data_IF_521634331607
#
_entry.id   IF_521634331607
#
_cell.length_a   1.000
_cell.length_b   1.000
_cell.length_c   1.000
_cell.angle_alpha   90.00
_cell.angle_beta   90.00
_cell.angle_gamma   90.00
#
_symmetry.space_group_name_H-M   'P 1'
#
loop_
_entity.id
_entity.type
_entity.pdbx_description
1 polymer ?
#
# COMPACT_ATOMS: atom_id res chain seq x y z
N UNK A 1 16.23 -0.83 -1.13
CA UNK A 1 15.92 -0.28 -2.15
C UNK A 1 15.41 -0.26 -3.86
N UNK A 2 14.71 0.82 -3.95
CA UNK A 2 13.98 -0.11 -5.35
C UNK A 2 15.23 1.15 -6.34
N UNK A 3 15.79 0.42 -7.36
CA UNK A 3 16.68 0.86 -8.18
C UNK A 3 16.15 1.20 -9.93
N UNK A 4 15.33 -0.39 -10.31
CA UNK A 4 14.87 -0.24 -11.24
C UNK A 4 13.68 -0.94 -11.71
N UNK A 5 13.17 -1.00 -12.55
CA UNK A 5 11.82 -1.86 -13.38
C UNK A 5 12.23 -2.92 -12.41
N UNK A 6 10.55 -3.50 -12.12
CA UNK A 6 10.59 -5.03 -11.33
C UNK A 6 11.07 -5.54 -9.83
N UNK A 7 11.98 -4.20 -9.53
CA UNK A 7 12.78 -4.46 -8.73
C UNK A 7 11.82 -4.09 -6.90
N UNK A 8 10.85 -4.43 -7.07
CA UNK A 8 9.47 -4.39 -6.13
C UNK A 8 8.13 -4.27 -6.89
N UNK A 9 7.62 -5.30 -6.54
CA UNK A 9 6.09 -4.99 -6.56
C UNK A 9 5.09 -4.82 -6.12
N UNK A 10 4.31 -3.44 -5.57
CA UNK A 10 3.29 -3.34 -4.47
C UNK A 10 1.97 -4.13 -5.33
N UNK A 11 1.75 -5.09 -4.13
CA UNK A 11 0.31 -6.06 -4.42
C UNK A 11 -0.67 -5.63 -4.09
N UNK A 12 -2.32 -5.60 -4.28
CA UNK A 12 -3.26 -5.49 -3.48
C UNK A 12 -4.32 -5.65 -4.35
N UNK A 13 -5.68 -6.03 -3.47
CA UNK A 13 -7.08 -6.77 -3.25
C UNK A 13 -7.92 -5.54 -3.42
N UNK A 14 -8.76 -4.84 -3.98
CA UNK A 14 -9.61 -4.45 -4.13
C UNK A 14 -11.50 -4.90 -3.99
N UNK A 15 -12.20 -4.43 -3.12
CA UNK A 15 -13.44 -5.02 -3.02
C UNK A 15 -14.39 -5.82 -2.47
N UNK A 16 -15.15 -6.32 -1.85
CA UNK A 16 -15.94 -6.93 -2.87
C UNK A 16 -16.68 -5.73 -3.77
N UNK A 17 -16.77 -5.49 -5.21
CA UNK A 17 -17.62 -4.68 -6.09
C UNK A 17 -18.72 -5.37 -6.62
N UNK A 18 -19.62 -4.74 -6.67
CA UNK A 18 -21.16 -5.39 -7.59
C UNK A 18 -20.46 -6.41 -8.82
N UNK A 19 -20.85 -7.60 -8.70
CA UNK A 19 -20.83 -8.54 -10.03
C UNK A 19 -20.81 -8.27 -11.31
N UNK A 20 -20.06 -8.38 -11.89
CA UNK A 20 -19.21 -8.02 -13.42
C UNK A 20 -18.55 -9.08 -13.81
N UNK A 21 -19.35 -10.02 -14.92
CA UNK A 21 -18.99 -11.05 -15.84
C UNK A 21 -18.20 -12.20 -14.61
N UNK A 22 -19.12 -12.52 -13.62
CA UNK A 22 -18.90 -13.32 -12.76
C UNK A 22 -17.92 -13.03 -11.66
N UNK A 23 -16.95 -11.78 -11.82
CA UNK A 23 -16.13 -10.95 -11.32
C UNK A 23 -16.75 -9.78 -9.93
N UNK A 24 -15.83 -9.95 -8.74
CA UNK A 24 -15.92 -8.93 -8.10
C UNK A 24 -14.71 -8.71 -6.89
N UNK A 25 -13.82 -8.49 -7.45
CA UNK A 25 -12.31 -8.37 -6.84
C UNK A 25 -11.73 -7.71 -8.02
N UNK A 26 -10.60 -6.78 -7.91
CA UNK A 26 -9.79 -6.50 -8.82
C UNK A 26 -8.27 -7.00 -7.69
N UNK A 27 -7.30 -7.36 -8.67
CA UNK A 27 -6.14 -7.60 -8.41
C UNK A 27 -5.25 -6.42 -8.82
N UNK A 28 -4.36 -5.62 -8.31
CA UNK A 28 -3.39 -4.78 -8.58
C UNK A 28 -2.16 -4.98 -8.27
N UNK A 29 -1.60 -4.65 -8.97
CA UNK A 29 0.19 -4.86 -9.05
C UNK A 29 0.51 -3.74 -9.95
N UNK A 30 1.62 -2.74 -8.90
CA UNK A 30 2.09 -1.82 -9.46
C UNK A 30 3.85 -1.29 -9.42
N UNK A 31 4.31 -1.74 -10.30
CA UNK A 31 5.46 -1.77 -10.41
C UNK A 31 6.24 -0.10 -9.37
N UNK A 32 7.31 -0.69 -8.31
CA UNK A 32 7.63 0.79 -7.28
C UNK A 32 8.64 1.77 -8.26
N UNK A 33 8.75 1.52 -9.18
CA UNK A 33 10.30 2.20 -9.71
C UNK A 33 9.15 2.53 -10.96
N UNK A 34 8.49 2.39 -12.16
CA UNK A 34 8.25 2.59 -13.13
C UNK A 34 6.56 3.32 -12.72
N UNK A 35 5.80 2.62 -11.82
CA UNK A 35 4.51 3.09 -11.11
C UNK A 35 3.74 2.12 -12.55
N UNK A 36 4.23 1.49 -13.02
CA UNK A 36 3.39 0.48 -13.97
C UNK A 36 2.07 -0.40 -13.55
N UNK A 37 1.10 -0.77 -13.97
CA UNK A 37 -0.12 -1.05 -13.18
C UNK A 37 -0.73 -2.11 -13.99
N UNK A 38 -0.68 -3.39 -13.64
CA UNK A 38 -1.29 -4.14 -14.06
C UNK A 38 -2.53 -4.70 -13.23
N UNK A 39 -3.91 -5.07 -13.86
CA UNK A 39 -4.61 -5.09 -12.97
C UNK A 39 -5.79 -6.13 -13.33
N UNK A 40 -6.54 -7.06 -12.44
CA UNK A 40 -6.92 -8.36 -13.28
C UNK A 40 -8.14 -8.51 -12.42
N UNK A 41 -8.99 -8.48 -12.75
CA UNK A 41 -10.65 -8.88 -12.36
C UNK A 41 -10.52 -10.16 -12.23
N UNK A 42 -11.09 -10.48 -10.78
CA UNK A 42 -11.06 -11.69 -10.34
C UNK A 42 -12.64 -12.00 -9.61
N UNK A 43 -13.03 -13.44 -9.52
CA UNK A 43 -14.11 -14.18 -9.09
C UNK A 43 -14.40 -14.10 -7.68
N UNK A 44 -13.22 -14.41 -7.04
CA UNK A 44 -12.98 -14.21 -5.61
C UNK A 44 -11.63 -13.87 -4.83
N UNK A 45 -11.67 -13.74 -3.56
CA UNK A 45 -10.05 -13.74 -3.03
C UNK A 45 -9.25 -14.46 -2.50
N UNK A 46 -9.63 -15.99 -2.85
CA UNK A 46 -8.86 -17.30 -2.57
C UNK A 46 -7.51 -17.25 -2.77
N UNK A 47 -6.62 -17.75 -1.98
CA UNK A 47 -4.85 -18.15 -2.03
C UNK A 47 -4.93 -18.28 -3.73
N UNK A 48 -5.40 -19.23 -3.88
CA UNK A 48 -5.33 -19.88 -5.64
C UNK A 48 -5.40 -19.39 -6.23
N UNK A 49 -6.73 -18.67 -6.34
CA UNK A 49 -7.08 -17.65 -7.80
C UNK A 49 -6.30 -16.26 -7.64
N UNK A 50 -6.02 -15.88 -6.33
CA UNK A 50 -4.88 -14.83 -6.60
C UNK A 50 -3.79 -14.78 -7.15
N UNK A 51 -3.04 -16.01 -6.57
CA UNK A 51 -1.49 -16.52 -6.97
C UNK A 51 -1.59 -17.10 -8.50
N UNK A 52 -2.71 -17.65 -8.94
CA UNK A 52 -2.94 -17.95 -10.42
C UNK A 52 -2.65 -16.54 -10.89
N UNK A 53 -3.67 -15.78 -10.81
CA UNK A 53 -3.78 -14.66 -11.32
C UNK A 53 -2.19 -13.62 -11.47
N UNK A 54 -1.70 -13.45 -10.68
CA UNK A 54 -0.47 -12.69 -10.21
C UNK A 54 0.86 -13.80 -11.07
N UNK A 55 0.85 -14.64 -11.30
CA UNK A 55 1.78 -15.34 -12.15
C UNK A 55 1.42 -15.33 -13.36
N UNK A 56 -0.16 -16.05 -13.78
CA UNK A 56 -0.53 -15.16 -15.51
C UNK A 56 -0.67 -13.90 -15.94
N UNK A 57 -0.97 -13.31 -15.27
CA UNK A 57 -1.18 -11.98 -15.53
C UNK A 57 -0.18 -10.81 -15.22
N UNK A 58 0.85 -11.32 -14.11
CA UNK A 58 1.73 -10.16 -14.19
C UNK A 58 2.72 -10.84 -14.11
N UNK A 59 3.34 -11.84 -13.88
CA UNK A 59 4.62 -12.67 -13.72
C UNK A 59 4.97 -12.95 -15.05
N UNK A 60 4.00 -13.35 -15.62
CA UNK A 60 4.60 -14.15 -17.56
C UNK A 60 4.55 -13.12 -18.05
N UNK A 61 3.64 -11.52 -17.96
CA UNK A 61 4.25 -10.28 -18.81
C UNK A 61 5.42 -9.68 -18.79
N UNK A 62 5.59 -9.56 -17.60
CA UNK A 62 6.72 -8.33 -17.02
C UNK A 62 8.04 -9.02 -16.74
N UNK A 63 7.96 -10.61 -16.36
CA UNK A 63 9.09 -11.12 -15.78
C UNK A 63 9.02 -11.36 -14.47
N UNK A 64 10.04 -11.93 -13.27
CA UNK A 64 9.22 -12.29 -12.10
C UNK A 64 10.37 -10.56 -11.34
N UNK A 65 9.67 -10.28 -10.20
CA UNK A 65 9.97 -9.41 -9.52
C UNK A 65 11.44 -9.37 -8.47
N UNK A 66 12.27 -8.67 -8.04
CA UNK A 66 12.80 -9.32 -6.68
C UNK A 66 12.30 -9.25 -5.99
N UNK A 67 11.16 -8.63 -5.13
CA UNK A 67 10.91 -8.80 -4.12
C UNK A 67 8.80 -7.97 -4.69
N UNK A 68 8.24 -8.84 -3.52
CA UNK A 68 6.93 -8.01 -3.38
C UNK A 68 6.95 -7.77 -1.86
N UNK A 69 5.74 -6.24 -2.38
CA UNK A 69 5.13 -5.57 -1.13
C UNK A 69 3.39 -5.92 -0.90
N UNK A 70 3.33 -6.47 -0.06
CA UNK A 70 2.05 -6.72 0.35
C UNK A 70 0.96 -6.34 1.73
N UNK A 71 -0.11 -6.22 2.03
CA UNK A 71 -0.58 -5.96 2.92
C UNK A 71 -0.38 -7.26 3.58
N UNK A 72 -1.27 -7.25 5.18
CA UNK A 72 -1.63 -8.53 5.98
C UNK A 72 -2.66 -8.80 5.64
N UNK A 73 -3.15 -8.88 4.42
CA UNK A 73 -4.24 -9.93 3.97
C UNK A 73 -4.21 -11.85 4.16
N UNK A 74 -5.17 -12.48 4.46
CA UNK A 74 -5.06 -13.46 4.54
C UNK A 74 -4.72 -14.22 3.67
N UNK A 75 -5.41 -13.62 2.34
CA UNK A 75 -5.02 -13.87 0.60
C UNK A 75 -3.77 -13.87 0.39
N UNK A 76 -3.04 -13.00 1.11
CA UNK A 76 -1.23 -12.80 0.70
C UNK A 76 -0.28 -14.14 1.77
N UNK A 77 -1.06 -14.07 3.04
CA UNK A 77 -0.41 -14.78 4.16
C UNK A 77 -0.91 -16.17 3.78
N UNK A 78 -1.15 -17.07 3.36
CA UNK A 78 -1.12 -18.41 3.62
C UNK A 78 0.01 -19.04 2.42
N UNK A 79 0.13 -20.55 2.62
CA UNK A 79 0.81 -21.86 2.39
C UNK A 79 1.23 -21.51 0.91
N UNK A 80 -0.16 -21.54 0.03
CA UNK A 80 0.32 -21.52 -1.48
C UNK A 80 0.83 -20.03 -1.89
N UNK A 81 0.42 -18.71 -1.55
CA UNK A 81 1.04 -17.57 -1.81
C UNK A 81 2.99 -17.90 -1.88
N UNK A 82 2.92 -18.64 -0.19
CA UNK A 82 4.38 -18.79 0.17
C UNK A 82 5.53 -19.54 -0.61
N UNK A 83 4.23 -20.85 -0.85
CA UNK A 83 5.68 -21.92 -1.96
C UNK A 83 5.82 -21.67 -3.49
N UNK A 84 5.20 -20.87 -3.96
CA UNK A 84 4.74 -20.00 -5.30
C UNK A 84 6.18 -18.66 -5.66
N UNK A 85 6.04 -18.27 -4.34
CA UNK A 85 7.00 -17.13 -4.35
C UNK A 85 8.28 -17.97 -3.57
N UNK A 86 8.39 -18.84 -3.16
CA UNK A 86 9.54 -19.43 -2.58
C UNK A 86 10.18 -20.06 -3.73
N UNK A 87 9.59 -20.79 -4.66
CA UNK A 87 10.01 -21.53 -5.69
C UNK A 87 10.03 -20.42 -7.29
N UNK A 88 9.73 -18.97 -7.01
CA UNK A 88 10.32 -18.58 -7.97
C UNK A 88 11.40 -17.68 -7.51
N UNK A 89 11.72 -18.01 -6.50
CA UNK A 89 12.88 -16.90 -5.76
C UNK A 89 12.84 -15.48 -5.48
N UNK A 90 10.98 -15.25 -5.19
CA UNK A 90 10.84 -13.81 -4.66
C UNK A 90 10.49 -13.63 -3.60
N UNK A 91 10.80 -12.37 -3.17
CA UNK A 91 10.94 -11.91 -1.26
C UNK A 91 10.07 -11.19 -1.40
N UNK A 92 8.87 -11.96 -0.14
CA UNK A 92 7.69 -11.11 0.07
C UNK A 92 7.95 -10.26 1.32
N UNK A 93 7.71 -8.97 1.10
CA UNK A 93 7.71 -7.80 2.23
C UNK A 93 6.34 -8.16 2.70
N UNK A 94 6.28 -7.49 4.16
CA UNK A 94 4.98 -7.13 4.83
C UNK A 94 5.13 -5.86 5.11
N UNK A 95 3.80 -5.11 4.84
CA UNK A 95 3.83 -3.82 5.74
C UNK A 95 3.24 -4.10 6.44
N UNK A 96 3.76 -3.10 7.72
CA UNK A 96 3.39 -3.30 9.02
C UNK A 96 2.00 -2.59 9.39
N UNK A 97 1.03 -3.24 10.16
CA UNK A 97 0.06 -2.74 10.07
C UNK A 97 -0.52 -1.12 10.99
N UNK A 98 -0.76 -0.65 9.98
CA UNK A 98 -1.18 1.11 10.03
C UNK A 98 -0.14 1.88 9.73
N UNK A 99 1.22 1.47 9.10
CA UNK A 99 1.90 2.60 8.47
C UNK A 99 1.48 3.41 7.34
N UNK A 100 0.70 4.59 7.37
CA UNK A 100 0.25 5.15 6.02
C UNK A 100 0.80 5.64 4.86
N UNK A 101 2.23 6.43 5.43
CA UNK A 101 3.05 6.23 4.60
C UNK A 101 3.68 5.01 3.50
N UNK A 102 3.89 4.26 4.17
CA UNK A 102 4.13 2.59 3.22
C UNK A 102 3.05 3.01 2.50
N UNK A 103 1.67 2.59 2.77
CA UNK A 103 0.83 2.46 2.14
C UNK A 103 0.01 3.71 1.23
N UNK A 104 0.58 4.84 0.99
CA UNK A 104 0.16 5.99 0.20
C UNK A 104 0.70 5.99 -1.03
N UNK A 105 1.39 5.20 -1.30
CA UNK A 105 1.78 5.18 -3.17
C UNK A 105 1.04 4.33 -4.43
N UNK A 106 0.46 3.26 -3.29
CA UNK A 106 -0.76 1.87 -3.54
C UNK A 106 -2.03 3.15 -3.75
N UNK A 107 -2.51 3.53 -2.46
CA UNK A 107 -3.52 4.53 -2.80
C UNK A 107 -3.91 5.38 -3.39
N UNK A 108 -2.70 6.20 -4.34
CA UNK A 108 -2.80 7.10 -5.38
C UNK A 108 -3.01 6.32 -6.39
N UNK A 109 -2.42 4.96 -6.68
CA UNK A 109 -2.99 4.55 -8.03
C UNK A 109 -4.78 3.85 -7.95
N UNK A 110 -4.74 3.51 -6.49
CA UNK A 110 -6.27 3.07 -6.72
C UNK A 110 -7.02 4.12 -6.79
N UNK A 111 -7.20 5.51 -6.12
CA UNK A 111 -8.15 6.16 -6.34
C UNK A 111 -8.04 6.91 -7.79
N UNK A 112 -6.54 7.02 -8.33
CA UNK A 112 -7.04 7.13 -10.26
C UNK A 112 -7.68 6.21 -11.23
N UNK A 113 -7.27 4.95 -10.72
CA UNK A 113 -7.70 3.69 -11.11
C UNK A 113 -9.48 4.41 -10.99
N UNK A 114 -10.04 3.81 -9.91
CA UNK A 114 -11.52 4.47 -9.68
C UNK A 114 -11.99 5.27 -10.01
N UNK A 115 -10.58 6.70 -10.54
CA UNK A 115 -11.59 7.79 -11.14
C UNK A 115 -12.05 7.73 -12.31
N UNK A 116 -11.07 6.84 -12.98
CA UNK A 116 -11.06 6.13 -14.48
C UNK A 116 -12.33 5.40 -15.01
N UNK A 117 -12.49 4.47 -13.96
CA UNK A 117 -13.29 3.48 -13.43
C UNK A 117 -15.24 4.47 -13.59
N UNK A 118 -14.85 5.52 -12.77
CA UNK A 118 -16.54 5.59 -12.24
C UNK A 118 -16.76 6.64 -13.66
N UNK A 119 -15.69 6.81 -13.98
CA UNK A 119 -16.35 7.85 -15.63
C UNK A 119 -16.51 7.16 -16.77
N UNK A 120 -16.20 5.69 -16.49
CA UNK A 120 -16.38 4.67 -17.35
C UNK A 120 -17.28 3.49 -17.64
N UNK A 121 -18.03 3.29 -16.12
CA UNK A 121 -18.29 2.39 -16.07
C UNK A 121 -19.93 2.36 -15.60
N UNK A 122 -21.00 2.15 -16.05
CA UNK A 122 -22.41 2.16 -16.48
C UNK A 122 -22.77 2.66 -15.16
N UNK A 123 -24.10 3.06 -14.75
CA UNK A 123 -24.57 3.57 -13.59
C UNK A 123 -25.39 2.15 -12.93
N UNK A 124 -25.24 1.18 -13.16
CA UNK A 124 -25.86 -0.25 -12.82
C UNK A 124 -24.19 -0.95 -12.37
N UNK A 125 -23.30 -0.40 -12.76
CA UNK A 125 -21.71 -1.23 -12.23
C UNK A 125 -21.45 -2.56 -12.24
N UNK A 126 -22.39 -3.21 -13.52
CA UNK A 126 -21.96 -4.94 -13.69
C UNK A 126 -20.76 -4.79 -15.55
N UNK A 127 -20.50 -3.58 -15.59
CA UNK A 127 -19.46 -3.73 -17.07
C UNK A 127 -17.66 -3.70 -16.84
N UNK A 128 -17.39 -3.25 -15.21
CA UNK A 128 -16.52 -2.92 -14.72
C UNK A 128 -15.32 -3.52 -14.95
N UNK A 129 -15.72 -4.87 -15.17
CA UNK A 129 -14.97 -6.20 -15.31
C UNK A 129 -14.45 -6.08 -16.89
N UNK A 130 -15.33 -5.67 -17.88
CA UNK A 130 -14.76 -5.60 -19.47
C UNK A 130 -14.12 -3.94 -19.17
N UNK A 131 -14.26 -3.03 -18.52
CA UNK A 131 -13.61 -1.78 -18.93
C UNK A 131 -12.26 -1.68 -18.65
N UNK A 132 -11.78 -2.50 -17.25
CA UNK A 132 -10.83 -2.72 -16.84
C UNK A 132 -9.49 -2.39 -17.34
N UNK A 133 -9.41 -3.40 -18.10
CA UNK A 133 -7.95 -3.22 -19.34
C UNK A 133 -7.87 -2.34 -20.42
N UNK A 134 -9.11 -1.64 -20.32
CA UNK A 134 -8.89 -0.03 -21.17
C UNK A 134 -8.87 1.23 -20.19
N UNK A 135 -9.55 1.07 -18.78
CA UNK A 135 -8.61 1.72 -17.27
C UNK A 135 -6.96 1.78 -17.07
N UNK A 136 -7.01 -0.02 -16.97
CA UNK A 136 -5.26 0.36 -16.86
C UNK A 136 -4.28 0.80 -17.85
N UNK A 137 -4.87 0.05 -19.42
CA UNK A 137 -4.24 1.23 -20.46
C UNK A 137 -4.16 2.84 -19.90
N UNK A 138 -5.50 3.24 -19.97
CA UNK A 138 -5.27 4.84 -20.12
C UNK A 138 -4.82 4.99 -18.93
N UNK A 139 -4.24 4.41 -17.37
CA UNK A 139 -3.50 4.69 -16.70
C UNK A 139 -1.80 4.47 -17.16
N UNK A 140 -1.67 3.68 -17.30
CA UNK A 140 -0.03 3.41 -18.28
C UNK A 140 0.36 4.31 -19.23
N UNK A 141 -0.57 5.04 -20.28
CA UNK A 141 -0.27 5.67 -20.78
C UNK A 141 -0.49 7.40 -20.71
N UNK A 142 -0.71 7.27 -19.05
CA UNK A 142 -1.10 8.61 -18.64
C UNK A 142 0.50 9.40 -17.75
N UNK A 143 0.42 10.74 -18.39
CA UNK A 143 1.93 11.20 -17.58
C UNK A 143 1.96 11.16 -15.96
N UNK A 144 2.47 10.05 -15.61
CA UNK A 144 2.85 10.34 -13.55
C UNK A 144 3.43 11.12 -13.20
N UNK A 145 2.93 12.28 -11.90
CA UNK A 145 3.61 13.56 -11.60
C UNK A 145 4.84 12.80 -10.99
N UNK A 146 4.41 11.60 -10.40
CA UNK A 146 5.96 10.82 -9.45
C UNK A 146 7.26 10.63 -10.35
N UNK A 147 6.92 10.51 -11.60
CA UNK A 147 7.98 10.52 -12.50
C UNK A 147 8.55 11.36 -13.83
N UNK A 148 7.21 12.06 -13.70
CA UNK A 148 7.26 12.81 -15.12
C UNK A 148 7.50 12.36 -16.16
N UNK A 149 7.31 11.04 -16.09
CA UNK A 149 7.25 9.95 -17.73
C UNK A 149 5.85 9.27 -17.02
N UNK A 150 5.80 8.89 -18.73
CA UNK A 150 4.50 7.53 -18.71
C UNK A 150 5.07 6.34 -18.19
N UNK A 151 4.09 5.52 -17.05
CA UNK A 151 4.49 4.37 -16.71
C UNK A 151 4.94 3.33 -17.99
N UNK A 152 4.22 3.43 -18.81
CA UNK A 152 4.48 2.87 -20.03
C UNK A 152 5.76 2.56 -20.75
N UNK A 153 6.30 3.83 -20.93
CA UNK A 153 7.46 4.45 -21.44
C UNK A 153 8.54 3.79 -20.28
N UNK A 154 8.45 3.60 -18.73
CA UNK A 154 9.37 3.77 -18.38
C UNK A 154 9.32 2.13 -18.25
N UNK A 155 8.72 0.88 -18.39
CA UNK A 155 8.35 0.03 -18.45
C UNK A 155 9.18 -0.94 -19.82
N UNK A 156 8.31 -0.48 -21.00
CA UNK A 156 8.96 -0.69 -22.07
C UNK A 156 9.48 0.08 -22.92
N UNK A 157 10.52 1.36 -22.43
CA UNK A 157 11.62 1.93 -23.11
C UNK A 157 10.46 3.02 -24.75
N UNK A 158 9.38 2.61 -24.81
CA UNK A 158 9.02 3.30 -25.80
C UNK A 158 7.43 4.07 -25.66
N UNK A 159 6.72 4.98 -26.18
CA UNK A 159 5.47 5.60 -25.64
C UNK A 159 4.57 4.40 -26.30
N UNK A 160 3.56 4.10 -25.68
CA UNK A 160 2.55 2.99 -26.18
C UNK A 160 1.74 4.13 -27.83
N UNK A 161 1.50 3.32 -28.69
CA UNK A 161 0.81 4.00 -30.10
C UNK A 161 -0.45 4.13 -29.54
N UNK A 162 -1.31 5.00 -29.07
CA UNK A 162 -2.97 5.37 -29.28
C UNK A 162 -3.70 4.94 -30.53
N UNK A 163 -4.64 4.33 -30.10
CA UNK A 163 -5.69 4.27 -31.59
C UNK A 163 -5.82 6.03 -32.27
N UNK A 164 -5.38 7.23 -30.89
CA UNK A 164 -5.77 8.37 -31.87
C UNK A 164 -4.73 8.81 -32.35
N UNK A 165 -3.64 8.21 -32.16
CA UNK A 165 -2.47 8.49 -33.03
C UNK A 165 -1.81 7.73 -34.17
N UNK A 166 -2.89 6.98 -34.58
CA UNK A 166 -3.41 6.13 -35.50
C UNK A 166 -3.99 6.54 -36.77
N UNK A 167 -5.24 7.50 -36.28
CA UNK A 167 -6.23 8.43 -36.83
C UNK A 167 -5.60 9.39 -37.19
N UNK A 168 -4.35 10.34 -36.49
CA UNK A 168 -4.47 11.74 -36.65
C UNK A 168 -3.05 11.05 -37.69
N UNK A 169 -2.62 10.17 -37.77
CA UNK A 169 -1.89 9.40 -38.74
C UNK A 169 -0.14 10.09 -38.44
N UNK A 170 0.08 10.37 -37.01
CA UNK A 170 1.38 10.72 -36.20
C UNK A 170 2.33 9.46 -36.82
N UNK A 171 3.35 10.31 -37.41
CA UNK A 171 4.29 9.09 -37.50
C UNK A 171 5.03 8.23 -36.16
N UNK A 172 5.24 7.10 -36.01
CA UNK A 172 6.44 6.84 -34.96
C UNK A 172 7.66 7.74 -35.73
N UNK A 173 8.25 8.84 -34.78
CA UNK A 173 9.27 9.17 -35.18
C UNK A 173 10.78 8.68 -35.32
N UNK A 174 11.00 7.68 -36.18
CA UNK A 174 12.29 6.85 -35.86
C UNK A 174 12.95 6.96 -37.59
N UNK A 175 13.15 7.47 -37.83
CA UNK A 175 14.22 7.44 -39.34
C UNK A 175 14.77 5.60 -38.96
N UNK A 176 15.09 5.10 -40.26
CA UNK A 176 15.72 3.87 -40.20
C UNK A 176 16.38 3.85 -39.62
N UNK A 177 17.05 3.11 -38.21
CA UNK A 177 18.40 2.83 -37.68
C UNK A 177 18.43 1.17 -38.00
N UNK A 178 20.23 1.13 -38.33
CA UNK A 178 20.42 -0.12 -38.14
C UNK A 178 20.25 -0.57 -36.20
N UNK A 179 19.69 -2.13 -35.75
CA UNK A 179 19.37 -2.89 -34.68
C UNK A 179 19.89 -2.04 -33.82
N UNK A 180 21.44 -2.28 -33.81
CA UNK A 180 22.68 -1.64 -33.23
C UNK A 180 22.17 -0.21 -32.79
N UNK A 181 22.28 0.63 -33.64
CA UNK A 181 22.16 1.92 -33.19
C UNK A 181 20.55 1.98 -32.33
N UNK A 182 19.45 2.06 -32.84
CA UNK A 182 18.46 1.49 -32.04
C UNK A 182 18.84 0.63 -30.84
N UNK A 183 19.32 -0.19 -30.32
CA UNK A 183 19.77 -0.77 -29.09
C UNK A 183 20.80 0.48 -27.65
N UNK A 184 21.24 1.04 -29.07
CA UNK A 184 22.44 1.82 -28.14
C UNK A 184 21.61 3.09 -27.72
N UNK A 185 20.89 3.65 -28.92
CA UNK A 185 20.11 4.99 -28.33
C UNK A 185 19.15 4.37 -27.03
N UNK A 186 18.42 3.44 -27.15
CA UNK A 186 16.69 2.68 -26.37
C UNK A 186 17.68 2.69 -24.98
N UNK A 187 18.63 2.36 -24.63
CA UNK A 187 19.74 2.16 -23.80
C UNK A 187 19.76 3.52 -22.80
N UNK A 188 20.24 4.03 -24.06
CA UNK A 188 20.70 6.10 -23.24
C UNK A 188 19.79 6.54 -23.02
N UNK A 189 18.15 6.64 -23.67
CA UNK A 189 17.04 6.95 -23.10
C UNK A 189 17.13 6.24 -21.91
N UNK A 190 17.05 5.00 -21.88
CA UNK A 190 16.66 4.66 -20.63
C UNK A 190 17.39 5.06 -19.48
N UNK A 191 18.53 4.97 -19.31
CA UNK A 191 19.75 5.43 -18.72
C UNK A 191 18.99 6.92 -18.02
N UNK A 192 19.30 7.51 -18.79
CA UNK A 192 18.58 8.79 -18.84
C UNK A 192 17.35 9.39 -17.64
N UNK A 193 16.67 8.59 -18.40
CA UNK A 193 14.91 8.13 -17.91
C UNK A 193 14.78 8.02 -16.35
N UNK A 194 15.87 6.98 -16.07
CA UNK A 194 15.99 5.95 -14.81
C UNK A 194 16.70 6.57 -14.02
N UNK A 195 18.00 7.25 -14.22
CA UNK A 195 18.67 8.67 -13.29
C UNK A 195 17.46 9.82 -13.14
N UNK A 196 16.62 10.20 -13.89
CA UNK A 196 15.85 11.38 -13.71
C UNK A 196 14.70 10.75 -12.57
N UNK A 197 14.22 9.82 -12.59
CA UNK A 197 13.65 8.89 -11.47
C UNK A 197 13.93 8.38 -9.97
N UNK A 198 15.30 8.41 -10.47
CA UNK A 198 16.03 7.96 -8.36
C UNK A 198 16.29 9.16 -8.46
N UNK A 199 16.73 10.65 -9.00
CA UNK A 199 16.80 11.58 -8.17
C UNK A 199 15.06 12.45 -7.76
N UNK A 200 14.31 11.85 -8.71
CA UNK A 200 12.75 12.66 -8.39
C UNK A 200 12.94 11.71 -7.03
N UNK A 201 13.00 10.43 -6.76
CA UNK A 201 12.45 9.25 -5.76
C UNK A 201 13.40 9.84 -4.58
N UNK A 202 14.40 10.26 -4.57
CA UNK A 202 15.02 10.47 -3.32
C UNK A 202 14.72 11.82 -2.82
N UNK A 203 14.48 13.11 -3.46
CA UNK A 203 13.57 14.27 -2.93
C UNK A 203 12.66 14.31 -2.40
N UNK A 204 11.78 13.44 -2.81
CA UNK A 204 10.68 13.31 -2.32
C UNK A 204 10.62 12.36 -0.99
N UNK A 205 11.64 11.50 -1.07
CA UNK A 205 11.75 10.66 0.54
C UNK A 205 12.29 11.32 1.02
N UNK A 206 13.18 12.30 1.03
CA UNK A 206 13.59 13.34 1.87
C UNK A 206 12.74 14.55 2.00
N UNK A 207 11.75 14.83 1.23
CA UNK A 207 11.08 15.94 2.08
C UNK A 207 9.67 15.30 2.42
N UNK A 208 9.63 13.93 2.23
CA UNK A 208 9.09 12.97 3.03
C UNK A 208 9.72 12.73 4.54
N UNK A 209 10.01 12.43 4.97
CA UNK A 209 10.95 12.05 6.11
C UNK A 209 11.39 13.52 6.72
N UNK A 210 11.61 14.93 6.11
CA UNK A 210 11.41 16.57 6.50
C UNK A 210 10.00 16.62 7.39
N UNK A 211 9.07 16.52 6.31
CA UNK A 211 7.97 16.76 6.54
C UNK A 211 7.17 15.58 8.11
N UNK A 212 7.32 14.83 8.06
CA UNK A 212 7.24 13.50 8.89
C UNK A 212 8.37 14.52 10.26
N UNK A 213 9.19 14.69 10.70
CA UNK A 213 9.93 14.88 11.33
C UNK A 213 9.73 15.97 11.89
N UNK A 214 8.97 16.79 10.89
CA UNK A 214 8.87 18.38 11.67
C UNK A 214 7.46 18.14 12.55
N UNK A 215 6.41 17.47 11.97
CA UNK A 215 5.39 17.09 12.85
C UNK A 215 5.52 16.20 13.56
N UNK A 216 6.27 15.46 14.13
CA UNK A 216 6.41 14.35 14.72
C UNK A 216 7.00 15.40 15.84
N UNK A 217 6.22 15.88 17.06
CA UNK A 217 6.25 16.04 18.48
C UNK A 217 6.62 14.77 19.02
N UNK A 218 8.19 14.85 19.65
CA UNK A 218 9.27 13.66 19.89
C UNK A 218 8.10 13.61 21.70
N UNK A 219 7.40 12.56 20.89
CA UNK A 219 6.62 11.27 22.22
C UNK A 219 7.26 11.20 22.85
N UNK A 220 8.05 10.55 24.01
CA UNK A 220 8.67 9.68 24.43
C UNK A 220 7.74 9.57 25.86
N UNK A 221 7.99 8.15 26.18
CA UNK A 221 7.22 7.69 27.20
C UNK A 221 8.22 7.17 28.26
N UNK A 222 8.31 6.95 29.76
CA UNK A 222 8.99 5.89 30.44
C UNK A 222 8.30 5.13 30.77
N UNK A 223 9.36 4.06 31.40
CA UNK A 223 8.62 3.12 31.75
C UNK A 223 7.67 3.46 33.27
N UNK A 224 6.52 2.53 33.57
CA UNK A 224 5.70 2.81 34.55
C UNK A 224 4.43 3.65 34.09
N UNK A 225 4.83 4.72 33.14
CA UNK A 225 3.87 5.55 32.87
C UNK A 225 2.29 4.78 32.62
N UNK A 226 1.37 5.41 32.46
CA UNK A 226 -0.15 5.23 32.25
C UNK A 226 -0.23 5.93 30.32
N UNK A 227 -0.85 5.30 29.59
CA UNK A 227 -1.22 5.83 28.24
C UNK A 227 -2.38 5.34 28.00
N UNK A 228 -3.24 5.70 27.18
CA UNK A 228 -4.77 5.48 26.45
C UNK A 228 -3.66 5.07 24.83
N UNK A 229 -3.91 3.64 24.68
CA UNK A 229 -4.25 3.15 23.38
C UNK A 229 -4.93 3.40 22.03
N UNK A 230 -4.63 3.33 21.35
CA UNK A 230 -5.18 3.71 19.67
C UNK A 230 -5.73 2.62 19.69
N UNK A 231 -6.78 1.89 19.48
CA UNK A 231 -7.46 0.75 18.67
C UNK A 231 -8.61 0.66 17.68
N UNK A 232 -8.68 0.92 16.81
CA UNK A 232 -9.30 1.04 15.38
C UNK A 232 -10.21 -0.16 15.28
N UNK A 233 -10.74 -0.77 16.23
CA UNK A 233 -11.96 -1.84 16.04
C UNK A 233 -13.80 -1.61 16.43
N UNK A 234 -14.24 -1.79 15.21
CA UNK A 234 -15.43 -1.14 15.22
C UNK A 234 -16.19 -2.21 15.35
N UNK A 235 -17.01 -2.68 16.88
CA UNK A 235 -17.70 -3.86 16.70
C UNK A 235 -18.85 -4.12 15.98
N UNK A 236 -19.47 -5.03 15.54
CA UNK A 236 -20.44 -5.37 14.41
C UNK A 236 -21.81 -5.02 15.46
N UNK A 237 -22.31 -3.94 14.29
CA UNK A 237 -23.37 -3.48 14.68
C UNK A 237 -23.08 -1.78 15.10
N UNK A 238 -22.03 -1.27 15.13
CA UNK A 238 -21.98 0.08 15.79
C UNK A 238 -21.56 0.87 14.80
N UNK A 239 -22.11 2.00 14.60
CA UNK A 239 -21.33 3.42 13.50
C UNK A 239 -20.24 3.69 13.75
N UNK A 240 -18.82 3.48 13.35
CA UNK A 240 -17.27 4.04 13.19
C UNK A 240 -17.35 5.48 13.62
N UNK A 241 -18.17 5.98 12.97
CA UNK A 241 -18.15 7.64 13.60
C UNK A 241 -18.64 8.51 14.73
N UNK A 242 -18.81 7.51 15.47
CA UNK A 242 -19.39 7.51 16.87
C UNK A 242 -18.41 6.70 17.95
N UNK A 243 -17.69 5.95 17.65
CA UNK A 243 -16.74 5.50 18.35
C UNK A 243 -15.19 6.10 18.52
N UNK A 244 -15.18 5.73 19.93
CA UNK A 244 -13.75 6.47 20.50
C UNK A 244 -12.81 5.02 20.37
N UNK A 245 -11.65 5.65 19.48
CA UNK A 245 -10.53 4.78 19.24
C UNK A 245 -9.59 4.71 19.95
N UNK A 246 -9.81 5.24 21.72
CA UNK A 246 -8.76 5.16 22.30
C UNK A 246 -9.23 4.27 23.77
N UNK A 247 -8.22 3.07 24.13
CA UNK A 247 -8.63 2.27 24.87
C UNK A 247 -7.77 2.43 26.13
N UNK A 248 -7.97 2.45 27.20
CA UNK A 248 -7.24 1.85 28.67
C UNK A 248 -7.58 2.13 29.62
N UNK A 249 -6.70 2.40 30.64
CA UNK A 249 -5.16 2.91 30.76
C UNK A 249 -4.81 2.05 30.72
N UNK A 250 -3.05 1.36 29.95
CA UNK A 250 -2.46 1.06 29.42
C UNK A 250 -1.00 1.35 30.48
N UNK A 251 -0.14 0.27 30.73
CA UNK A 251 0.89 0.76 31.43
C UNK A 251 2.19 0.12 30.90
N UNK A 252 3.02 1.38 30.36
CA UNK A 252 4.46 1.40 29.88
C UNK A 252 5.33 0.28 30.59
N UNK A 253 5.70 -1.07 30.15
CA UNK A 253 6.20 -1.75 30.75
C UNK A 253 7.66 -2.45 29.98
N UNK A 254 7.84 -1.74 29.04
CA UNK A 254 9.00 -1.57 28.07
C UNK A 254 9.15 -0.61 27.17
N UNK A 255 10.36 0.03 27.20
CA UNK A 255 10.76 0.90 25.68
C UNK A 255 11.78 -0.36 25.20
N UNK A 256 11.32 -0.70 23.87
CA UNK A 256 12.41 -0.88 23.16
C UNK A 256 13.14 -0.40 21.99
N UNK A 257 12.41 0.63 21.76
CA UNK A 257 13.60 1.91 21.12
C UNK A 257 12.83 3.07 21.14
N UNK A 258 12.81 4.39 20.44
CA UNK A 258 12.55 5.47 20.17
C UNK A 258 10.95 5.55 20.37
N UNK A 259 10.19 4.47 19.10
CA UNK A 259 9.15 4.57 18.46
C UNK A 259 8.81 3.31 18.78
N UNK A 260 9.00 2.18 19.90
CA UNK A 260 7.97 1.14 19.90
C UNK A 260 8.32 0.83 21.52
N UNK A 261 7.25 0.61 21.82
CA UNK A 261 6.89 0.23 23.89
C UNK A 261 5.92 -1.07 23.41
N UNK A 262 6.36 -1.70 24.71
CA UNK A 262 5.34 -2.59 25.28
C UNK A 262 4.73 -1.83 26.36
N UNK A 263 3.08 -2.17 26.18
CA UNK A 263 2.42 -2.16 26.83
C UNK A 263 1.48 -3.28 27.22
N UNK A 264 0.71 -2.54 28.79
CA UNK A 264 -0.07 -3.82 29.45
C UNK A 264 -1.06 -3.31 29.85
N UNK A 265 -2.41 -3.81 30.11
CA UNK A 265 -3.62 -3.02 30.75
C UNK A 265 -3.89 -3.62 31.63
N UNK A 266 -3.64 -4.95 32.46
CA UNK A 266 -3.28 -5.23 33.84
C UNK A 266 -2.25 -6.25 34.17
N UNK A 267 -1.45 -6.24 35.31
CA UNK A 267 -0.48 -7.34 35.39
C UNK A 267 -0.51 -8.81 34.89
N UNK A 268 -1.78 -9.19 34.74
CA UNK A 268 -1.86 -10.72 34.63
C UNK A 268 -2.23 -10.40 32.68
N UNK A 269 -2.32 -9.37 32.13
CA UNK A 269 -3.17 -9.33 30.43
C UNK A 269 -1.63 -9.35 30.18
N UNK A 270 -1.89 -10.11 28.57
CA UNK A 270 -1.07 -10.02 27.53
C UNK A 270 -0.60 -8.84 27.33
N UNK A 271 0.99 -8.80 27.29
CA UNK A 271 1.85 -7.46 26.51
C UNK A 271 1.32 -7.14 25.13
N UNK A 272 1.45 -6.40 24.91
CA UNK A 272 1.15 -5.57 23.40
C UNK A 272 1.95 -4.71 22.81
N UNK A 273 2.98 -5.04 21.89
CA UNK A 273 3.87 -3.89 21.43
C UNK A 273 3.18 -3.03 20.39
N UNK A 274 3.84 -1.64 20.19
CA UNK A 274 2.75 -0.91 19.36
C UNK A 274 3.97 0.09 19.10
N UNK A 275 3.65 1.00 18.37
CA UNK A 275 4.38 2.08 17.48
C UNK A 275 3.80 3.62 18.95
N UNK A 276 4.76 4.37 19.24
CA UNK A 276 4.85 5.54 19.85
C UNK A 276 3.37 6.69 19.03
N UNK A 277 2.81 6.21 18.10
CA UNK A 277 1.90 7.27 17.80
C UNK A 277 0.27 6.97 18.35
N UNK A 278 0.54 5.54 18.17
CA UNK A 278 -0.63 4.88 19.09
C UNK A 278 -1.06 5.37 20.72
N UNK A 279 -0.06 5.72 21.10
CA UNK A 279 -0.31 5.93 22.29
C UNK A 279 -0.01 7.94 22.65
N UNK A 280 -1.21 7.97 23.84
CA UNK A 280 -1.36 9.42 23.98
C UNK A 280 -1.00 9.36 25.46
N UNK A 281 -0.88 10.23 26.28
CA UNK A 281 -0.47 10.14 28.00
C UNK A 281 -1.44 10.06 28.33
N UNK A 282 -1.82 9.05 29.79
CA UNK A 282 -2.85 9.23 30.42
C UNK A 282 -2.42 10.31 31.81
N UNK A 283 -3.61 11.12 31.62
CA UNK A 283 -3.59 12.21 32.90
C UNK A 283 -4.94 12.09 33.87
N UNK A 284 -4.53 11.00 34.67
CA UNK A 284 -5.33 10.72 35.33
C UNK A 284 -4.78 10.15 36.56
N UNK A 285 -5.37 9.75 37.89
CA UNK A 285 -5.27 8.87 39.07
C UNK A 285 -4.86 7.45 38.85
N UNK A 286 -3.55 6.99 39.19
CA UNK A 286 -3.14 5.35 38.81
C UNK A 286 -4.25 4.52 38.83
N UNK A 287 -4.68 3.49 37.74
CA UNK A 287 -5.71 2.80 37.86
C UNK A 287 -5.93 1.92 38.53
N UNK A 288 -6.69 1.46 39.25
CA UNK A 288 -6.97 0.07 40.46
C UNK A 288 -6.40 -1.08 39.82
N UNK A 289 -5.75 -2.35 40.29
CA UNK A 289 -5.15 -3.01 40.48
C UNK A 289 -3.67 -3.04 39.89
N UNK A 290 -2.87 -2.18 40.02
CA UNK A 290 -1.52 -1.54 39.64
C UNK A 290 -1.33 -1.10 40.97
N UNK A 291 -1.79 -0.89 42.07
CA UNK A 291 -1.13 -0.80 43.31
C UNK A 291 -1.80 -2.36 44.40
N UNK A 292 -1.21 -2.64 44.92
CA UNK A 292 -1.63 -3.77 45.92
C UNK A 292 -2.45 -3.95 46.82
N UNK A 293 -3.77 -4.19 46.07
CA UNK A 293 -4.79 -4.04 47.08
C UNK A 293 -6.20 -4.05 46.58
N UNK A 294 -6.61 -5.43 46.76
CA UNK A 294 -8.01 -5.99 45.88
C UNK A 294 -8.90 -5.25 45.45
N UNK A 295 -9.64 -5.18 44.20
CA UNK A 295 -11.25 -4.51 44.04
C UNK A 295 -11.37 -5.01 42.55
N UNK A 296 -12.08 -5.77 42.41
CA UNK A 296 -13.03 -5.91 41.15
C UNK A 296 -13.74 -5.06 40.92
N UNK A 297 -13.84 -4.36 39.65
CA UNK A 297 -15.05 -3.97 38.74
C UNK A 297 -14.27 -3.87 37.27
N UNK A 298 -14.51 -4.48 36.33
CA UNK A 298 -14.69 -4.25 35.03
C UNK A 298 -15.53 -3.54 34.33
N UNK A 299 -14.94 -2.17 34.06
CA UNK A 299 -15.95 -1.08 33.57
C UNK A 299 -14.79 -0.59 32.44
N UNK A 300 -14.68 -0.46 31.47
CA UNK A 300 -13.64 0.35 30.29
C UNK A 300 -13.82 1.36 30.29
N UNK A 301 -12.94 2.69 31.03
CA UNK A 301 -12.83 3.44 31.19
C UNK A 301 -12.46 3.81 29.98
N UNK A 302 -13.57 4.93 29.42
CA UNK A 302 -12.97 5.69 28.19
C UNK A 302 -12.77 6.96 27.87
N UNK A 303 -11.78 7.51 27.52
CA UNK A 303 -10.94 8.41 27.37
C UNK A 303 -12.11 10.08 26.72
N UNK A 304 -12.62 10.78 27.81
CA UNK A 304 -13.03 12.11 27.44
C UNK A 304 -12.73 12.82 25.96
N UNK A 305 -13.95 13.02 25.47
CA UNK A 305 -13.98 14.34 24.55
C UNK A 305 -13.26 15.44 24.58
N UNK A 306 -12.59 15.41 23.63
CA UNK A 306 -11.75 17.44 24.25
C UNK A 306 -10.28 17.65 24.11
N UNK A 307 -9.48 17.77 23.16
CA UNK A 307 -8.88 19.07 22.89
C UNK A 307 -7.48 18.68 21.86
N UNK A 308 -7.91 19.54 20.59
CA UNK A 308 -7.40 19.43 19.77
C UNK A 308 -5.64 19.19 19.60
#
# INVERSE_FOLDING_TARGET
DVNGPMDRLHIDLCGPFPRSDGKVYILTCVDAFTRYLTATALPNKEATTVAEALVRHTFCLLGLPRQILTDLGSEFQNHIMQEVLQTMHVTQLKTTSFHPACNGRGERVHRTLNALMSQLVADNQKDWARLLPQCTFAYNVSRSEATNYTPYYLMHGREAICPLDIVLRTPPSEESQTVTEFVEKMQQRFQSAFDCVLKQQKSRTERMKRAYDANVKKRSFSVGQFVWYFYPRTPIGHASKWQRFYIGPYRIERVINDVNYVIRRTPRARPVTTHVDKLKLFHGPDPPGWGGGGGRHDRDVIAPAGSC
#
